data_IF_444558207569
#
_entry.id   IF_444558207569
#
_cell.length_a   1.000
_cell.length_b   1.000
_cell.length_c   1.000
_cell.angle_alpha   90.00
_cell.angle_beta   90.00
_cell.angle_gamma   90.00
#
_symmetry.space_group_name_H-M   'P 1'
#
loop_
_entity.id
_entity.type
_entity.pdbx_description
1 polymer ?
#
# COMPACT_ATOMS: atom_id res chain seq x y z
N UNK A 1 19.33 12.31 -19.93
CA UNK A 1 18.44 11.24 -20.16
C UNK A 1 18.32 10.48 -17.91
N UNK A 2 17.47 11.18 -17.63
CA UNK A 2 17.38 10.35 -16.15
C UNK A 2 16.37 8.89 -16.55
N UNK A 3 16.92 7.92 -16.43
CA UNK A 3 15.44 6.66 -16.44
C UNK A 3 15.25 6.31 -15.34
N UNK A 4 14.03 6.12 -15.73
CA UNK A 4 12.45 5.67 -15.29
C UNK A 4 12.65 4.77 -13.88
N UNK A 5 12.52 5.75 -12.48
CA UNK A 5 12.28 4.91 -11.61
C UNK A 5 11.03 5.97 -10.99
N UNK A 6 10.16 5.30 -11.37
CA UNK A 6 8.75 5.77 -10.81
C UNK A 6 8.42 5.55 -9.33
N UNK A 7 8.48 6.63 -8.76
CA UNK A 7 8.86 6.17 -6.92
C UNK A 7 7.10 6.65 -6.72
N UNK A 8 6.54 5.82 -7.62
CA UNK A 8 4.84 6.10 -7.02
C UNK A 8 5.04 6.04 -5.75
N UNK A 9 4.86 6.46 -4.75
CA UNK A 9 4.67 6.37 -3.41
C UNK A 9 3.69 5.63 -3.40
N UNK A 10 3.00 4.21 -2.85
CA UNK A 10 1.62 3.78 -3.16
C UNK A 10 1.16 4.49 -1.55
N UNK A 11 -0.22 5.41 -2.05
CA UNK A 11 -0.92 5.88 -1.62
C UNK A 11 -2.42 4.91 -1.27
N UNK A 12 -2.66 5.06 -0.44
CA UNK A 12 -3.85 4.04 0.09
C UNK A 12 -4.96 5.16 0.62
N UNK A 13 -6.15 4.70 0.07
CA UNK A 13 -7.15 5.21 1.53
C UNK A 13 -7.16 4.95 3.00
N UNK A 14 -7.12 5.75 3.93
CA UNK A 14 -7.17 4.75 5.26
C UNK A 14 -8.63 4.54 5.37
N UNK A 15 -9.07 3.57 5.30
CA UNK A 15 -9.94 2.33 5.88
C UNK A 15 -9.83 2.16 7.28
N UNK A 16 -11.06 3.03 8.20
CA UNK A 16 -10.39 2.79 9.65
C UNK A 16 -9.77 3.47 10.51
N UNK A 17 -9.01 3.16 11.18
CA UNK A 17 -7.92 3.66 12.29
C UNK A 17 -6.36 3.56 12.15
N UNK A 18 -6.30 2.34 11.15
CA UNK A 18 -4.96 1.62 10.67
C UNK A 18 -4.50 1.68 9.62
N UNK A 19 -3.28 1.87 9.33
CA UNK A 19 -2.50 1.31 8.06
C UNK A 19 -1.68 0.36 7.80
N UNK A 20 -1.68 -0.48 6.82
CA UNK A 20 -1.19 -1.63 6.71
C UNK A 20 0.47 -1.90 6.90
N UNK A 21 1.24 -2.97 7.35
CA UNK A 21 2.28 -3.08 8.00
C UNK A 21 3.61 -2.39 6.59
N UNK A 22 4.12 -1.57 6.54
CA UNK A 22 5.06 -0.97 6.12
C UNK A 22 4.73 0.84 5.26
N UNK A 23 3.36 1.28 6.09
CA UNK A 23 2.59 2.19 5.59
C UNK A 23 2.66 3.16 6.48
N UNK A 24 2.91 4.54 6.29
CA UNK A 24 2.63 5.70 7.36
C UNK A 24 0.88 6.31 7.39
N UNK A 25 0.61 6.36 8.40
CA UNK A 25 -0.42 7.44 8.39
C UNK A 25 -0.49 8.79 8.07
N UNK A 26 -1.20 9.21 7.17
CA UNK A 26 -0.42 10.50 6.91
C UNK A 26 -2.13 11.00 6.52
N UNK A 27 -2.74 11.85 7.59
CA UNK A 27 -3.76 11.88 7.40
C UNK A 27 -5.04 10.91 7.40
N UNK A 28 -6.04 11.05 6.20
CA UNK A 28 -6.77 9.90 5.79
C UNK A 28 -5.87 9.02 4.79
N UNK A 29 -5.05 9.01 4.69
CA UNK A 29 -4.12 8.23 3.58
C UNK A 29 -3.28 7.37 4.00
N UNK A 30 -2.84 6.35 3.62
CA UNK A 30 -1.74 5.55 4.20
C UNK A 30 -0.61 5.68 3.22
N UNK A 31 1.01 6.31 2.84
CA UNK A 31 2.00 6.34 1.96
C UNK A 31 2.53 5.45 2.46
N UNK A 32 3.47 4.77 1.29
CA UNK A 32 4.47 3.85 1.78
C UNK A 32 6.13 4.76 1.19
N UNK A 33 6.90 3.95 1.83
CA UNK A 33 8.17 4.91 1.90
C UNK A 33 8.65 4.82 0.30
N UNK A 34 9.13 6.35 0.22
CA UNK A 34 9.59 6.23 -0.98
C UNK A 34 10.72 4.84 -1.64
N UNK A 35 11.29 4.09 -0.78
CA UNK A 35 12.29 3.66 -0.72
C UNK A 35 11.82 2.05 -1.23
N UNK A 36 10.77 2.03 -1.07
CA UNK A 36 9.75 0.55 -1.32
C UNK A 36 8.69 0.54 -2.03
N UNK A 37 8.46 0.12 -3.33
CA UNK A 37 7.56 -0.18 -3.81
C UNK A 37 6.39 -1.06 -3.22
N UNK A 38 6.16 -1.02 -2.32
CA UNK A 38 5.07 -1.40 -1.40
C UNK A 38 4.00 -0.87 -2.00
N UNK A 39 2.97 -1.74 -2.90
CA UNK A 39 1.52 -1.01 -3.16
C UNK A 39 0.85 -2.01 -1.65
N UNK A 40 -0.28 -0.83 -1.54
CA UNK A 40 -1.42 -1.71 -0.61
C UNK A 40 -3.21 -1.47 -1.42
N UNK A 41 -3.86 -1.73 -0.78
CA UNK A 41 -5.05 -1.46 -1.59
C UNK A 41 -6.25 -1.70 -0.55
N UNK A 42 -7.41 -1.03 -0.46
CA UNK A 42 -8.13 -1.45 0.58
C UNK A 42 -8.73 -3.11 -0.45
N UNK A 43 -8.85 -3.98 0.86
CA UNK A 43 -9.65 -5.39 0.41
C UNK A 43 -11.13 -4.89 -0.19
N UNK A 44 -11.59 -5.40 -1.20
CA UNK A 44 -12.74 -5.44 -1.84
C UNK A 44 -12.98 -6.48 -2.14
N UNK A 45 -14.10 -6.81 -0.70
CA UNK A 45 -14.33 -8.58 -0.57
C UNK A 45 -13.78 -9.33 0.48
N UNK A 46 -13.59 -10.72 0.17
CA UNK A 46 -12.74 -11.40 1.35
C UNK A 46 -11.54 -12.18 0.73
N UNK A 47 -10.92 -11.80 -0.32
CA UNK A 47 -9.72 -12.41 -1.14
C UNK A 47 -8.59 -11.10 -1.42
N UNK A 48 -7.34 -11.10 -1.02
CA UNK A 48 -6.27 -10.69 -2.00
C UNK A 48 -6.24 -11.45 -3.14
N UNK A 49 -5.97 -10.37 -3.96
CA UNK A 49 -5.53 -11.10 -5.23
C UNK A 49 -3.86 -11.98 -5.06
N UNK A 50 -3.52 -12.98 -6.07
CA UNK A 50 -2.28 -13.65 -6.16
C UNK A 50 -1.16 -13.24 -5.84
N UNK A 51 -0.43 -13.07 -4.68
CA UNK A 51 0.98 -12.12 -4.66
C UNK A 51 1.01 -10.91 -3.82
N UNK A 52 -0.27 -10.99 -3.23
CA UNK A 52 -0.68 -9.79 -2.33
C UNK A 52 -1.09 -10.50 -0.70
N UNK A 53 -0.75 -9.96 0.20
CA UNK A 53 -0.39 -10.31 2.09
C UNK A 53 -2.18 -9.53 2.39
N UNK A 54 -3.03 -10.69 2.96
CA UNK A 54 -3.54 -9.72 3.51
C UNK A 54 -3.26 -9.12 4.56
N UNK A 55 -3.20 -7.65 4.76
CA UNK A 55 -3.00 -7.37 6.08
C UNK A 55 -3.97 -6.63 6.48
N UNK A 56 -4.96 -7.08 7.65
CA UNK A 56 -5.93 -6.65 8.21
C UNK A 56 -7.17 -6.30 7.07
N UNK A 57 -7.74 -5.07 6.82
CA UNK A 57 -8.67 -4.60 5.75
C UNK A 57 -8.02 -4.07 4.53
N UNK A 58 -6.47 -4.50 4.02
CA UNK A 58 -5.69 -4.37 3.35
C UNK A 58 -5.28 -5.68 2.86
N UNK A 59 -5.36 -5.47 0.89
CA UNK A 59 -4.32 -6.26 0.72
C UNK A 59 -2.70 -5.66 0.25
N UNK A 60 -1.37 -6.03 1.29
CA UNK A 60 -0.17 -5.55 0.78
C UNK A 60 0.70 -6.29 -0.17
N UNK A 61 1.56 -5.52 -1.05
CA UNK A 61 2.19 -6.68 -2.18
C UNK A 61 3.74 -5.85 -2.02
N UNK A 62 5.04 -6.40 -1.86
CA UNK A 62 6.23 -6.26 -1.87
C UNK A 62 6.90 -6.36 -2.86
N UNK A 63 7.04 -5.67 -3.90
CA UNK A 63 7.76 -6.09 -5.23
C UNK A 63 8.91 -5.15 -5.32
#
# INVERSE_FOLDING_TARGET
>A
MPSKSGNSRGAIEKVGNSCPIGFYASGNYCLSSPSNQREAMEKEGNACPMGWFSSGSYCVTNN
#
